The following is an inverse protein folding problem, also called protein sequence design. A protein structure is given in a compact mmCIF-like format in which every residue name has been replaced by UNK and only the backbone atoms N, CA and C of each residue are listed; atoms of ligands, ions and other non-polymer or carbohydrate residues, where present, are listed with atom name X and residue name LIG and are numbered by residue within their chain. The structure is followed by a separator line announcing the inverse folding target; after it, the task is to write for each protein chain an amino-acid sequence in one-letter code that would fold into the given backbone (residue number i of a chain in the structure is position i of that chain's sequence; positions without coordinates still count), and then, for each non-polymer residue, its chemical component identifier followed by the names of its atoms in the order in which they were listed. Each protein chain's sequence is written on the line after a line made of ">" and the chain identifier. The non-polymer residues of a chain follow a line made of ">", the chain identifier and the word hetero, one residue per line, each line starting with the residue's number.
data_IF_496692950424
#
_entry.id   IF_496692950424
#
_cell.length_a   1.000
_cell.length_b   1.000
_cell.length_c   1.000
_cell.angle_alpha   90.00
_cell.angle_beta   90.00
_cell.angle_gamma   90.00
#
_symmetry.space_group_name_H-M   'P 1'
#
loop_
_entity.id
_entity.type
_entity.pdbx_description
1 polymer ?
#
# COMPACT_ATOMS: atom_id res chain seq x y z
N UNK A 1 -15.12 25.41 30.79
CA UNK A 1 -15.78 25.05 29.17
C UNK A 1 -16.92 23.64 29.81
N UNK A 2 -17.82 24.11 29.18
CA UNK A 2 -18.96 22.94 29.59
C UNK A 2 -19.41 22.42 28.24
N UNK A 3 -20.14 21.04 27.44
CA UNK A 3 -19.96 20.17 26.63
C UNK A 3 -21.03 21.44 26.10
N UNK A 4 -21.57 22.30 25.97
CA UNK A 4 -23.06 23.33 25.51
C UNK A 4 -22.14 24.57 25.10
N UNK A 5 -21.52 24.88 25.80
CA UNK A 5 -20.03 26.00 25.38
C UNK A 5 -19.41 25.85 24.28
N UNK A 6 -18.93 24.24 24.41
CA UNK A 6 -17.80 23.97 23.64
C UNK A 6 -18.98 23.85 22.06
N UNK A 7 -20.25 23.00 22.26
CA UNK A 7 -20.72 22.79 20.85
C UNK A 7 -21.24 24.47 20.31
N UNK A 8 -21.64 25.09 21.39
CA UNK A 8 -22.12 26.48 20.36
C UNK A 8 -20.71 27.51 19.61
N UNK A 9 -19.80 27.11 20.41
CA UNK A 9 -18.64 27.74 19.83
C UNK A 9 -18.11 26.96 18.48
N UNK A 10 -18.17 25.57 18.39
CA UNK A 10 -17.32 24.34 17.31
C UNK A 10 -18.60 24.80 16.05
N UNK A 11 -20.50 25.10 16.25
CA UNK A 11 -21.03 25.23 15.57
C UNK A 11 -20.82 26.42 14.58
N UNK A 12 -20.16 27.62 15.52
CA UNK A 12 -20.18 29.05 14.53
C UNK A 12 -19.03 28.68 13.73
N UNK A 13 -17.86 28.25 13.92
CA UNK A 13 -16.37 28.07 13.38
C UNK A 13 -16.43 26.42 12.33
N UNK A 14 -17.32 25.50 12.73
CA UNK A 14 -17.58 24.54 11.87
C UNK A 14 -18.51 24.73 10.37
N UNK A 15 -18.18 24.29 9.39
CA UNK A 15 -19.16 24.24 8.36
C UNK A 15 -20.29 23.61 8.73
N UNK A 16 -21.70 23.64 8.26
CA UNK A 16 -23.09 23.15 8.73
C UNK A 16 -22.95 21.61 8.51
N UNK A 17 -22.10 21.44 7.51
CA UNK A 17 -22.31 19.59 7.16
C UNK A 17 -21.40 18.87 7.75
N UNK A 18 -20.34 19.23 8.38
CA UNK A 18 -19.19 18.61 9.91
C UNK A 18 -19.91 18.78 10.89
N UNK A 19 -20.53 19.92 11.27
CA UNK A 19 -21.35 20.03 12.64
C UNK A 19 -22.12 18.85 12.46
N UNK A 20 -22.93 18.67 11.83
CA UNK A 20 -23.81 18.08 12.16
C UNK A 20 -23.28 16.03 11.71
N UNK A 21 -22.27 16.37 10.82
CA UNK A 21 -22.18 14.80 10.59
C UNK A 21 -21.18 14.21 11.28
N UNK A 22 -20.11 14.66 12.01
CA UNK A 22 -19.15 14.87 12.63
C UNK A 22 -19.37 15.59 14.65
N UNK A 23 -19.05 16.49 14.71
CA UNK A 23 -18.51 17.11 15.64
C UNK A 23 -19.58 17.48 16.69
N UNK A 24 -21.40 17.31 15.89
CA UNK A 24 -22.57 17.11 16.70
C UNK A 24 -22.46 16.41 18.26
N UNK A 25 -21.87 15.05 17.92
CA UNK A 25 -22.01 13.92 18.57
C UNK A 25 -20.54 13.30 19.51
N UNK A 26 -19.67 14.89 19.25
CA UNK A 26 -18.51 14.87 20.32
C UNK A 26 -19.42 15.93 22.19
N UNK A 27 -19.16 14.70 22.40
CA UNK A 27 -19.07 15.30 24.36
C UNK A 27 -18.02 15.41 24.44
N UNK A 28 -17.78 16.75 25.03
CA UNK A 28 -16.62 17.15 26.28
C UNK A 28 -16.61 16.56 27.64
N UNK A 29 -15.92 16.19 28.32
CA UNK A 29 -16.07 15.30 29.41
C UNK A 29 -14.79 16.94 30.63
N UNK A 30 -13.90 16.39 30.49
CA UNK A 30 -12.58 17.39 31.26
C UNK A 30 -11.19 17.85 30.37
N UNK A 31 -10.80 18.45 31.01
CA UNK A 31 -9.49 18.87 31.10
C UNK A 31 -8.60 18.30 31.95
N UNK A 32 -7.62 17.58 31.52
CA UNK A 32 -6.86 16.94 32.96
C UNK A 32 -5.96 17.45 33.54
N UNK A 33 -5.70 17.11 34.58
CA UNK A 33 -5.30 18.80 35.58
C UNK A 33 -3.89 18.81 35.56
N UNK A 34 -3.15 17.12 34.98
CA UNK A 34 -1.62 16.91 35.25
C UNK A 34 -1.05 17.01 33.65
N UNK A 35 -1.92 17.22 32.71
CA UNK A 35 -1.47 17.19 31.23
C UNK A 35 -1.79 17.85 30.25
N UNK A 36 -2.46 18.95 30.55
CA UNK A 36 -3.28 19.79 30.09
C UNK A 36 -3.90 19.32 28.63
N UNK A 37 -4.65 17.82 28.44
CA UNK A 37 -5.15 17.23 27.90
C UNK A 37 -7.06 17.45 28.02
N UNK A 38 -7.45 18.20 26.99
CA UNK A 38 -9.32 17.96 26.51
C UNK A 38 -9.83 16.58 26.01
N UNK A 39 -10.51 15.88 27.00
CA UNK A 39 -11.02 14.94 26.62
C UNK A 39 -12.12 15.07 26.15
N UNK A 40 -12.65 13.96 25.22
CA UNK A 40 -13.59 14.01 24.36
C UNK A 40 -14.53 12.87 24.39
N UNK A 41 -15.99 12.58 24.54
CA UNK A 41 -16.54 11.29 24.16
C UNK A 41 -17.26 11.46 23.13
N UNK A 42 -17.20 9.96 22.15
CA UNK A 42 -18.10 9.60 20.95
C UNK A 42 -18.41 8.53 20.72
N UNK A 43 -20.08 8.45 20.21
CA UNK A 43 -20.05 6.60 20.61
C UNK A 43 -19.10 5.64 19.09
N UNK A 44 -18.55 6.41 18.33
CA UNK A 44 -18.22 5.50 16.71
C UNK A 44 -16.60 6.04 16.69
N UNK A 45 -16.04 4.46 16.92
CA UNK A 45 -14.62 4.75 16.75
C UNK A 45 -13.94 5.20 15.47
N UNK A 46 -15.05 4.87 14.22
CA UNK A 46 -14.52 5.81 13.23
C UNK A 46 -14.64 7.42 12.77
N UNK A 47 -15.69 7.30 13.73
CA UNK A 47 -15.77 9.28 13.79
C UNK A 47 -14.82 9.67 14.69
N UNK A 48 -14.66 9.02 15.71
CA UNK A 48 -13.29 9.21 16.71
C UNK A 48 -11.96 9.67 15.93
N UNK A 49 -11.51 8.56 15.06
CA UNK A 49 -10.24 8.63 14.65
C UNK A 49 -10.66 9.71 13.59
N UNK A 50 -11.70 9.88 12.38
CA UNK A 50 -11.97 11.05 11.60
C UNK A 50 -11.59 12.32 12.06
N UNK A 51 -12.41 12.95 13.29
CA UNK A 51 -12.44 14.28 14.20
C UNK A 51 -10.81 13.87 14.79
N UNK A 52 -10.21 13.52 15.10
CA UNK A 52 -8.89 13.38 15.61
C UNK A 52 -7.87 13.35 14.48
N UNK A 53 -8.26 13.16 13.43
CA UNK A 53 -7.26 13.21 11.90
C UNK A 53 -7.55 14.90 11.05
N UNK A 54 -8.66 15.25 10.96
CA UNK A 54 -9.42 16.33 10.08
C UNK A 54 -9.31 17.55 11.34
N UNK A 55 -10.18 17.26 12.25
CA UNK A 55 -10.68 18.60 13.43
C UNK A 55 -10.25 18.47 14.78
N UNK A 56 -8.61 18.50 14.91
CA UNK A 56 -8.23 18.85 15.95
C UNK A 56 -7.79 20.41 16.49
N UNK A 57 -7.12 20.74 15.24
CA UNK A 57 -6.80 22.22 15.22
C UNK A 57 -8.12 22.98 15.53
N UNK A 58 -9.20 22.66 14.88
CA UNK A 58 -10.75 23.65 14.97
C UNK A 58 -10.93 23.24 16.42
N UNK A 59 -10.81 22.39 17.00
CA UNK A 59 -11.08 21.68 18.48
C UNK A 59 -10.29 22.75 19.21
N UNK A 60 -8.81 22.91 19.14
CA UNK A 60 -8.15 23.55 20.08
C UNK A 60 -8.18 24.67 19.41
N UNK A 61 -8.84 25.22 18.76
CA UNK A 61 -9.21 26.92 18.49
C UNK A 61 -10.33 27.38 19.25
N UNK A 62 -11.22 26.30 19.04
CA UNK A 62 -12.51 26.65 20.28
C UNK A 62 -11.92 26.97 21.50
N UNK A 63 -11.02 26.27 22.04
CA UNK A 63 -10.15 26.67 23.32
C UNK A 63 -9.91 27.90 23.43
N UNK A 64 -8.88 28.25 22.71
CA UNK A 64 -8.17 29.61 22.59
C UNK A 64 -9.16 30.59 22.36
N UNK A 65 -10.45 30.47 21.86
CA UNK A 65 -11.67 31.50 22.10
C UNK A 65 -12.00 31.64 23.40
N UNK A 66 -12.23 30.61 23.83
CA UNK A 66 -13.14 30.54 25.32
C UNK A 66 -12.10 30.84 26.42
N UNK A 67 -10.86 30.48 26.54
CA UNK A 67 -9.86 31.16 27.89
C UNK A 67 -8.81 31.20 27.34
N UNK A 68 -8.51 31.00 25.95
CA UNK A 68 -7.04 31.53 25.52
C UNK A 68 -5.92 30.21 25.73
N UNK A 69 -6.33 28.81 25.99
CA UNK A 69 -5.70 27.61 26.04
C UNK A 69 -5.45 26.54 24.68
N UNK A 70 -4.77 26.09 25.12
CA UNK A 70 -4.40 25.35 23.55
C UNK A 70 -3.95 23.67 24.41
N UNK A 71 -4.87 22.86 25.14
CA UNK A 71 -4.85 21.45 25.12
C UNK A 71 -4.52 20.53 23.92
N UNK A 72 -3.72 19.73 24.43
CA UNK A 72 -3.99 18.56 23.65
C UNK A 72 -5.30 17.65 23.43
N UNK A 73 -5.62 17.76 22.46
CA UNK A 73 -6.91 16.86 22.43
C UNK A 73 -6.94 15.15 22.62
N UNK A 74 -7.82 14.51 23.41
CA UNK A 74 -8.07 13.30 23.32
C UNK A 74 -9.51 12.65 23.15
N UNK A 75 -9.89 11.93 21.96
CA UNK A 75 -11.20 11.20 22.15
C UNK A 75 -11.26 9.80 22.26
N UNK A 76 -12.15 9.79 22.99
CA UNK A 76 -12.59 8.57 23.40
C UNK A 76 -13.63 7.62 22.76
N UNK A 77 -13.86 6.25 23.63
CA UNK A 77 -15.18 6.29 23.19
C UNK A 77 -15.81 5.82 24.22
N UNK A 78 -17.59 5.93 23.98
CA UNK A 78 -18.47 6.44 24.94
C UNK A 78 -18.30 4.82 26.08
N UNK A 79 -18.01 4.86 26.94
CA UNK A 79 -18.43 3.47 28.09
C UNK A 79 -16.87 2.38 28.24
N UNK A 80 -16.17 3.24 27.61
CA UNK A 80 -14.87 2.64 27.63
C UNK A 80 -14.42 2.96 29.12
N UNK A 81 -13.96 1.42 30.17
CA UNK A 81 -13.85 1.60 31.42
C UNK A 81 -12.37 0.95 31.33
N UNK A 82 -11.11 2.14 30.96
CA UNK A 82 -10.20 1.36 30.87
C UNK A 82 -9.87 0.81 32.02
N UNK A 83 -9.49 -1.00 31.49
CA UNK A 83 -8.93 -1.89 32.50
C UNK A 83 -7.12 -1.56 33.28
N UNK A 84 -7.30 -1.98 34.36
CA UNK A 84 -5.97 -2.20 34.82
C UNK A 84 -4.49 -2.56 33.93
N UNK A 85 -5.17 -3.45 32.90
CA UNK A 85 -4.54 -4.14 32.03
C UNK A 85 -3.81 -3.28 30.93
N UNK A 86 -4.78 -2.48 30.70
CA UNK A 86 -4.54 -0.95 29.32
C UNK A 86 -3.64 0.06 30.02
N UNK A 87 -3.77 0.38 31.49
CA UNK A 87 -2.87 1.24 31.82
C UNK A 87 -1.97 0.51 31.87
N UNK A 88 -1.41 -0.50 32.29
CA UNK A 88 0.18 -1.24 32.26
C UNK A 88 0.45 -1.56 31.11
N UNK A 89 -0.32 -1.84 29.87
CA UNK A 89 -0.19 -1.76 28.42
C UNK A 89 0.65 -0.28 28.00
N UNK A 90 -0.17 0.97 28.23
CA UNK A 90 0.30 1.99 28.17
C UNK A 90 1.51 2.38 28.31
N UNK A 91 2.04 2.21 29.89
CA UNK A 91 3.07 2.18 30.51
C UNK A 91 4.29 1.27 30.37
N UNK A 92 3.84 -0.03 29.54
CA UNK A 92 5.02 -0.67 28.62
C UNK A 92 5.24 -0.29 27.03
N UNK A 93 4.33 0.45 26.37
CA UNK A 93 4.12 1.09 25.43
C UNK A 93 5.08 2.20 25.41
N UNK A 94 4.90 3.08 26.48
CA UNK A 94 6.12 4.27 26.75
C UNK A 94 7.42 4.00 26.77
N UNK A 95 7.78 2.91 27.13
CA UNK A 95 9.19 2.11 27.25
C UNK A 95 9.69 1.35 26.16
N UNK A 96 8.80 1.21 25.15
CA UNK A 96 8.95 0.58 23.65
C UNK A 96 8.93 1.53 22.95
N UNK A 97 8.57 2.81 22.77
CA UNK A 97 8.01 3.79 21.60
C UNK A 97 9.28 4.45 20.55
N UNK A 98 10.04 3.35 20.06
CA UNK A 98 10.10 3.61 18.75
C UNK A 98 9.56 2.17 17.98
N UNK A 99 8.33 1.88 18.50
CA UNK A 99 7.63 0.72 17.64
C UNK A 99 7.40 1.57 15.88
N UNK A 100 7.39 1.44 15.12
CA UNK A 100 6.77 1.71 14.05
C UNK A 100 5.77 1.82 13.46
N UNK A 101 4.50 2.72 13.71
CA UNK A 101 3.39 2.88 13.85
C UNK A 101 2.57 2.44 12.49
N UNK A 102 1.34 1.55 13.01
CA UNK A 102 0.85 0.70 12.32
C UNK A 102 -0.15 1.69 11.97
N UNK A 103 -0.48 1.68 10.64
CA UNK A 103 -1.66 2.73 10.61
C UNK A 103 -3.27 1.96 10.77
N UNK A 104 -3.96 2.30 11.59
CA UNK A 104 -4.86 2.05 12.42
C UNK A 104 -5.88 1.59 11.37
N UNK A 105 -5.93 1.95 10.16
CA UNK A 105 -7.46 1.93 9.00
C UNK A 105 -6.91 0.17 8.69
N UNK A 106 -5.80 0.17 8.37
CA UNK A 106 -5.69 -1.46 7.85
C UNK A 106 -6.00 -2.54 9.27
N UNK A 107 -7.26 -2.68 9.07
CA UNK A 107 -7.84 -3.51 9.63
C UNK A 107 -8.55 -5.08 8.92
N UNK A 108 -9.02 -6.54 9.38
CA UNK A 108 -9.39 -7.57 8.57
C UNK A 108 -10.69 -6.94 7.94
N UNK A 109 -11.69 -5.80 8.94
CA UNK A 109 -12.35 -5.75 8.44
C UNK A 109 -13.25 -4.42 7.30
N UNK A 110 -11.76 -3.98 7.21
CA UNK A 110 -11.51 -3.07 6.40
C UNK A 110 -11.04 -3.60 4.94
N UNK A 111 -10.24 -4.99 5.23
CA UNK A 111 -10.13 -5.27 3.73
C UNK A 111 -11.36 -6.05 3.19
N UNK A 112 -11.19 -6.45 1.66
CA UNK A 112 -12.58 -6.94 1.18
C UNK A 112 -11.74 -8.05 0.52
N UNK A 113 -12.42 -9.42 0.78
CA UNK A 113 -12.10 -10.87 0.46
C UNK A 113 -13.03 -11.09 -0.56
N UNK A 114 -11.80 -11.72 -1.63
CA UNK A 114 -12.42 -12.31 -2.83
C UNK A 114 -11.70 -13.44 -2.66
N UNK A 115 -12.09 -14.34 -4.40
CA UNK A 115 -11.21 -15.48 -5.04
C UNK A 115 -9.65 -15.27 -4.61
N UNK A 116 -9.33 -14.07 -5.18
CA UNK A 116 -7.76 -13.76 -5.41
C UNK A 116 -6.85 -13.68 -4.17
N UNK A 117 -7.64 -13.77 -2.91
CA UNK A 117 -6.88 -12.86 -1.75
C UNK A 117 -7.48 -13.85 -0.65
N UNK A 118 -8.39 -14.74 -0.60
CA UNK A 118 -8.91 -15.35 0.17
C UNK A 118 -8.05 -16.42 1.23
N UNK A 119 -7.33 -16.87 0.59
CA UNK A 119 -6.11 -17.85 0.98
C UNK A 119 -5.03 -16.64 2.12
N UNK A 120 -4.72 -15.47 1.70
CA UNK A 120 -3.80 -14.91 2.20
C UNK A 120 -4.30 -14.25 3.32
N UNK A 121 -6.00 -14.06 3.21
CA UNK A 121 -6.57 -13.33 4.12
C UNK A 121 -7.01 -14.36 5.20
N UNK A 122 -7.05 -15.37 5.19
CA UNK A 122 -7.78 -16.66 6.33
C UNK A 122 -6.18 -16.92 6.21
N UNK A 123 -5.17 -16.92 6.22
CA UNK A 123 -4.18 -17.55 6.72
C UNK A 123 -3.63 -16.41 7.92
N UNK A 124 -3.54 -14.56 6.96
CA UNK A 124 -3.42 -13.83 8.26
C UNK A 124 -3.82 -13.90 9.10
N UNK A 125 -4.94 -14.27 9.35
CA UNK A 125 -6.20 -14.23 10.43
C UNK A 125 -5.60 -15.49 11.38
N UNK A 126 -5.33 -16.26 10.89
CA UNK A 126 -5.07 -17.57 11.85
C UNK A 126 -3.94 -17.04 12.38
N UNK A 127 -3.00 -16.73 12.30
CA UNK A 127 -1.42 -16.31 12.23
C UNK A 127 -2.05 -14.97 13.53
N UNK A 128 -2.84 -13.93 13.13
CA UNK A 128 -2.69 -12.91 14.01
C UNK A 128 -3.80 -13.71 15.45
N UNK A 129 -4.82 -14.75 15.24
CA UNK A 129 -5.38 -15.66 16.62
C UNK A 129 -4.78 -15.80 17.35
N UNK A 130 -3.61 -17.02 16.73
CA UNK A 130 -2.90 -17.56 17.51
C UNK A 130 -1.35 -17.27 17.35
N UNK A 131 -0.80 -16.17 17.32
CA UNK A 131 0.98 -16.26 16.94
C UNK A 131 1.70 -17.41 17.55
N UNK A 132 2.32 -17.93 16.38
CA UNK A 132 3.75 -18.85 16.58
C UNK A 132 3.30 -20.15 16.61
N UNK A 133 2.15 -20.32 16.26
CA UNK A 133 1.95 -21.76 16.81
C UNK A 133 1.67 -21.92 15.27
N UNK A 134 0.62 -21.76 14.50
CA UNK A 134 0.65 -22.28 12.99
C UNK A 134 1.29 -21.30 11.54
N UNK A 135 1.21 -21.67 10.60
CA UNK A 135 1.91 -21.00 9.66
C UNK A 135 3.12 -19.88 10.33
N UNK A 136 4.62 -20.30 10.86
CA UNK A 136 5.56 -19.71 10.94
C UNK A 136 6.37 -20.40 10.35
N UNK A 137 7.52 -19.38 9.51
CA UNK A 137 6.42 -17.82 9.20
C UNK A 137 5.44 -18.12 8.05
N UNK A 138 4.55 -17.08 8.01
CA UNK A 138 3.76 -16.73 6.96
C UNK A 138 4.12 -15.50 6.12
N UNK A 139 4.72 -15.93 4.89
CA UNK A 139 5.24 -15.34 3.81
C UNK A 139 4.07 -14.83 2.44
N UNK A 140 3.28 -13.27 2.33
CA UNK A 140 2.42 -13.38 1.83
C UNK A 140 3.03 -12.91 0.47
N UNK A 141 3.07 -12.86 -0.92
CA UNK A 141 3.27 -12.47 -2.21
C UNK A 141 2.38 -11.88 -2.74
N UNK A 142 2.67 -10.98 -4.27
CA UNK A 142 2.16 -10.46 -5.22
C UNK A 142 2.15 -10.02 -5.71
N UNK A 143 2.05 -8.74 -6.84
CA UNK A 143 1.78 -7.86 -7.62
C UNK A 143 1.56 -7.01 -6.54
N UNK A 144 2.60 -5.13 -7.12
CA UNK A 144 2.75 -4.10 -6.49
C UNK A 144 1.21 -3.92 -5.92
N UNK A 145 0.51 -3.03 -5.06
CA UNK A 145 -0.58 -2.59 -4.14
C UNK A 145 -2.01 -3.06 -4.54
N UNK A 146 -1.49 -4.68 -4.46
CA UNK A 146 -2.77 -5.40 -4.19
C UNK A 146 -3.37 -5.62 -2.72
N UNK A 147 -2.88 -4.49 -1.64
CA UNK A 147 -3.20 -4.97 -0.06
C UNK A 147 -2.38 -5.88 0.24
N UNK A 148 -0.97 -6.23 0.36
CA UNK A 148 0.17 -7.12 1.08
C UNK A 148 0.22 -6.40 2.10
N UNK A 149 0.26 -5.24 2.28
CA UNK A 149 1.07 -4.34 3.41
C UNK A 149 -0.83 -4.04 4.25
N UNK A 150 -1.38 -4.11 3.63
CA UNK A 150 -3.05 -3.84 4.15
C UNK A 150 -2.86 -5.32 5.04
N UNK A 151 -2.87 -6.86 4.60
CA UNK A 151 -2.95 -7.92 5.40
C UNK A 151 -2.13 -7.55 6.53
N UNK A 152 -0.67 -7.17 6.35
CA UNK A 152 0.44 -7.64 6.84
C UNK A 152 0.16 -6.55 8.25
N UNK A 153 -0.59 -5.42 7.83
CA UNK A 153 -0.70 -4.66 9.04
C UNK A 153 -1.95 -4.96 10.00
N UNK A 154 -2.72 -5.46 9.60
CA UNK A 154 -4.00 -5.82 10.25
C UNK A 154 -3.59 -7.23 10.76
N UNK A 155 -2.52 -7.82 10.70
CA UNK A 155 -2.09 -8.70 11.26
C UNK A 155 -1.25 -7.82 12.90
N UNK A 156 -0.98 -7.16 12.55
CA UNK A 156 -0.30 -6.13 13.59
C UNK A 156 -1.20 -5.72 14.69
N UNK A 157 -2.37 -4.95 13.74
CA UNK A 157 -3.48 -4.22 14.88
C UNK A 157 -4.23 -5.39 15.73
N UNK A 158 -4.60 -6.07 14.91
CA UNK A 158 -5.19 -7.64 15.33
C UNK A 158 -4.52 -8.43 17.01
N UNK A 159 -3.09 -8.45 16.50
CA UNK A 159 -2.25 -8.85 17.28
C UNK A 159 -1.87 -7.93 18.98
N UNK A 160 -1.97 -6.76 18.63
CA UNK A 160 -1.91 -5.87 19.65
C UNK A 160 -3.27 -5.73 20.20
N UNK A 161 -4.78 -5.93 19.42
CA UNK A 161 -5.75 -5.82 20.03
C UNK A 161 -5.74 -7.19 21.18
N UNK A 162 -4.74 -8.19 20.86
CA UNK A 162 -4.87 -9.34 22.10
C UNK A 162 -3.89 -9.41 22.69
N UNK A 163 -2.93 -8.10 23.10
CA UNK A 163 -2.57 -7.71 24.14
C UNK A 163 -0.55 -8.27 24.11
N UNK A 164 -0.57 -8.83 22.15
CA UNK A 164 0.94 -9.36 22.03
C UNK A 164 1.79 -7.74 21.84
N UNK A 165 3.44 -7.92 21.60
CA UNK A 165 3.85 -7.06 21.07
C UNK A 165 4.19 -7.09 20.25
N UNK A 166 4.57 -6.32 19.09
CA UNK A 166 4.20 -5.88 17.65
C UNK A 166 5.41 -4.81 17.24
N UNK A 167 6.09 -5.96 16.46
CA UNK A 167 6.79 -5.11 15.95
C UNK A 167 6.81 -5.05 14.04
N UNK A 168 6.48 -3.95 13.23
CA UNK A 168 6.54 -3.89 12.10
C UNK A 168 7.54 -2.88 11.42
N UNK A 169 7.89 -3.44 10.32
CA UNK A 169 9.59 -2.94 10.21
C UNK A 169 9.09 -3.14 8.45
N UNK A 170 9.78 -1.95 7.46
CA UNK A 170 10.15 -2.48 6.08
C UNK A 170 11.21 -3.00 6.35
N UNK A 171 11.90 -3.60 5.03
CA UNK A 171 13.45 -4.06 5.53
C UNK A 171 14.59 -2.98 5.19
N UNK A 172 14.14 -1.86 4.33
CA UNK A 172 14.70 -0.86 4.62
C UNK A 172 15.12 -0.23 5.59
N UNK A 173 14.50 -0.08 6.40
CA UNK A 173 14.64 0.36 7.58
C UNK A 173 15.53 -0.50 8.59
N UNK A 174 14.53 -1.58 8.41
CA UNK A 174 15.63 -2.68 9.18
C UNK A 174 17.17 -2.50 8.92
N UNK A 175 17.42 -2.59 7.28
CA UNK A 175 18.96 -2.35 7.00
C UNK A 175 19.65 -1.04 7.63
N UNK A 176 18.69 0.41 7.62
CA UNK A 176 18.99 1.62 8.03
C UNK A 176 19.01 1.54 9.66
N UNK A 177 18.48 0.70 10.64
CA UNK A 177 18.96 0.35 11.99
C UNK A 177 20.10 -0.56 11.98
N UNK A 178 20.00 -1.71 11.52
CA UNK A 178 21.46 -2.22 11.39
C UNK A 178 22.61 -1.37 11.47
N UNK A 179 22.66 -0.59 10.13
CA UNK A 179 23.80 0.07 9.41
C UNK A 179 24.12 0.91 10.71
N UNK A 180 23.28 1.51 11.31
CA UNK A 180 23.40 2.49 12.63
C UNK A 180 23.70 2.29 13.72
N UNK A 181 23.56 0.67 14.29
CA UNK A 181 23.78 0.34 15.42
C UNK A 181 25.29 -0.49 14.95
N UNK A 182 25.76 -0.60 13.33
CA UNK A 182 26.99 -1.29 13.78
C UNK A 182 28.14 0.10 13.69
N UNK A 183 27.47 1.38 12.97
CA UNK A 183 28.48 2.39 13.19
C UNK A 183 28.97 3.23 14.73
N UNK A 184 27.17 3.04 15.86
CA UNK A 184 27.80 3.16 16.86
C UNK A 184 27.55 2.09 17.97
N UNK A 185 28.31 1.15 18.01
CA UNK A 185 28.57 -0.41 18.54
C UNK A 185 27.73 -0.52 19.18
N UNK A 186 26.44 -0.30 19.28
CA UNK A 186 25.24 -0.48 19.95
C UNK A 186 24.23 -1.86 19.41
N UNK A 187 24.81 -3.07 18.87
CA UNK A 187 24.00 -4.26 18.08
C UNK A 187 23.21 -5.45 19.54
N UNK A 188 23.18 -4.87 20.85
CA UNK A 188 22.37 -5.30 21.80
C UNK A 188 21.25 -4.84 21.64
N UNK A 189 21.17 -3.22 21.18
CA UNK A 189 19.99 -2.48 21.16
C UNK A 189 19.26 -3.17 20.13
N UNK A 190 19.74 -2.88 19.56
CA UNK A 190 18.91 -3.63 17.84
C UNK A 190 18.75 -5.02 18.20
N UNK A 191 19.18 -6.05 18.51
CA UNK A 191 18.96 -7.17 18.86
C UNK A 191 17.70 -7.39 19.92
N UNK A 192 17.81 -6.41 20.62
CA UNK A 192 16.62 -6.49 22.05
C UNK A 192 15.14 -5.86 20.71
N UNK A 193 15.32 -4.95 20.00
CA UNK A 193 14.55 -4.09 19.24
C UNK A 193 13.78 -5.34 18.48
N UNK A 194 14.35 -6.01 17.46
CA UNK A 194 13.42 -7.02 16.80
C UNK A 194 13.51 -8.21 17.38
N UNK A 195 14.19 -9.33 18.38
CA UNK A 195 14.22 -10.06 18.90
C UNK A 195 13.25 -10.45 20.23
N UNK A 196 13.21 -9.45 20.53
CA UNK A 196 11.96 -9.53 21.90
C UNK A 196 10.39 -9.03 21.63
N UNK A 197 10.15 -9.24 20.46
CA UNK A 197 8.52 -9.08 19.85
C UNK A 197 7.80 -10.13 19.77
N UNK A 198 6.49 -10.55 20.34
CA UNK A 198 5.54 -11.61 20.07
C UNK A 198 5.16 -11.78 18.80
N UNK A 199 5.42 -10.98 17.92
CA UNK A 199 4.91 -11.01 16.68
C UNK A 199 5.93 -9.59 15.32
N UNK A 200 6.70 -10.31 14.68
CA UNK A 200 7.75 -9.75 14.08
C UNK A 200 7.16 -9.33 12.13
N UNK A 201 6.98 -8.42 12.40
CA UNK A 201 5.82 -8.06 10.83
C UNK A 201 7.15 -7.19 9.74
N UNK A 202 7.18 -8.06 8.55
CA UNK A 202 8.55 -7.47 7.44
C UNK A 202 7.90 -7.23 6.10
N UNK A 203 7.85 -5.56 5.91
CA UNK A 203 6.90 -5.46 4.74
C UNK A 203 8.73 -5.52 3.40
N UNK A 204 8.08 -5.69 2.40
CA UNK A 204 9.09 -5.57 0.78
C UNK A 204 10.43 -6.23 1.60
N UNK A 205 10.46 -7.55 1.50
CA UNK A 205 11.35 -8.62 2.14
C UNK A 205 12.22 -8.64 0.57
N UNK A 206 11.75 -8.28 -0.52
CA UNK A 206 12.49 -8.39 -1.57
C UNK A 206 13.89 -7.42 -1.99
N UNK A 207 14.12 -6.26 -1.21
CA UNK A 207 14.73 -5.44 -1.24
C UNK A 207 16.41 -6.19 -0.01
N UNK A 208 15.94 -7.10 0.09
CA UNK A 208 17.10 -7.70 1.19
C UNK A 208 18.45 -8.72 0.16
N UNK A 209 17.70 -8.32 -1.28
CA UNK A 209 18.71 -8.83 -2.25
C UNK A 209 20.29 -8.03 -2.56
N UNK A 210 21.19 -8.76 -2.71
CA UNK A 210 22.12 -8.33 -2.58
C UNK A 210 22.56 -8.44 -1.42
N UNK A 211 22.22 -7.67 -0.07
CA UNK A 211 22.76 -7.28 0.70
C UNK A 211 23.24 -8.31 2.17
N UNK A 212 24.44 -8.94 1.54
CA UNK A 212 25.02 -10.17 2.73
C UNK A 212 25.13 -9.99 4.09
N UNK A 213 25.30 -8.90 4.45
CA UNK A 213 25.81 -8.66 5.77
C UNK A 213 24.53 -8.30 6.64
N UNK A 214 23.21 -7.84 5.82
CA UNK A 214 22.18 -7.61 6.63
C UNK A 214 21.47 -8.98 6.44
N UNK A 215 21.75 -9.77 5.39
CA UNK A 215 20.82 -11.34 5.36
C UNK A 215 21.13 -12.19 6.42
N UNK A 216 22.78 -12.26 6.76
CA UNK A 216 22.85 -13.11 7.75
C UNK A 216 22.81 -12.32 9.60
N UNK A 217 22.80 -10.81 9.70
CA UNK A 217 22.30 -10.43 10.87
C UNK A 217 20.29 -10.97 10.79
N UNK A 218 19.58 -10.48 9.53
CA UNK A 218 18.35 -11.26 9.13
C UNK A 218 18.25 -12.47 9.90
N UNK A 219 18.78 -13.55 8.91
CA UNK A 219 18.78 -15.16 9.25
C UNK A 219 19.14 -15.21 10.53
N UNK A 220 20.08 -14.46 11.71
CA UNK A 220 19.75 -15.25 13.02
C UNK A 220 18.58 -14.21 13.99
N UNK A 221 18.34 -13.30 13.42
CA UNK A 221 17.29 -12.53 13.91
C UNK A 221 15.72 -13.57 13.96
N UNK A 222 15.79 -13.95 12.54
CA UNK A 222 14.48 -15.25 12.12
C UNK A 222 14.44 -15.99 12.56
N UNK A 223 15.91 -17.18 13.01
CA UNK A 223 16.04 -17.96 13.73
C UNK A 223 15.85 -17.99 15.42
N UNK A 224 15.74 -16.69 15.79
CA UNK A 224 15.70 -16.32 17.12
C UNK A 224 14.42 -16.70 17.67
N UNK A 225 13.67 -15.99 16.78
CA UNK A 225 12.34 -15.74 16.83
C UNK A 225 11.88 -16.90 16.40
N UNK A 226 11.96 -17.47 15.47
CA UNK A 226 11.16 -18.87 14.82
C UNK A 226 11.29 -20.16 16.18
N UNK A 227 12.35 -20.12 16.59
CA UNK A 227 12.64 -21.24 17.89
C UNK A 227 12.44 -20.85 19.05
N UNK A 228 11.83 -19.38 19.50
CA UNK A 228 11.06 -18.72 20.62
C UNK A 228 9.59 -18.94 20.33
N UNK A 229 9.06 -19.75 19.55
CA UNK A 229 7.76 -20.06 18.67
C UNK A 229 7.53 -18.46 18.54
N UNK A 230 7.76 -17.28 17.89
CA UNK A 230 7.17 -15.89 17.69
C UNK A 230 6.59 -15.99 16.74
N UNK A 231 5.85 -14.99 16.19
CA UNK A 231 5.44 -15.51 15.10
C UNK A 231 6.38 -14.09 13.51
N UNK A 232 6.47 -15.07 12.79
CA UNK A 232 7.25 -14.12 11.82
C UNK A 232 6.04 -13.81 10.55
N UNK A 233 5.78 -12.48 10.28
CA UNK A 233 5.13 -12.66 8.96
C UNK A 233 5.84 -11.52 7.80
N UNK A 234 5.72 -12.18 6.37
CA UNK A 234 6.60 -11.15 5.37
C UNK A 234 5.81 -10.96 4.00
N UNK A 235 6.10 -9.86 3.65
CA UNK A 235 5.53 -9.60 2.14
C UNK A 235 6.78 -9.30 1.14
N UNK A 236 6.11 -10.07 -0.17
CA UNK A 236 7.10 -9.59 -1.31
C UNK A 236 6.17 -9.43 -2.46
N UNK A 237 6.76 -9.07 -3.67
CA UNK A 237 6.21 -8.61 -4.92
C UNK A 237 6.65 -10.43 -5.53
N UNK A 238 7.13 -11.00 -4.85
CA UNK A 238 7.51 -12.30 -5.99
C UNK A 238 7.63 -13.64 -4.76
N UNK A 239 7.80 -14.69 -5.13
CA UNK A 239 8.32 -16.36 -4.22
C UNK A 239 9.49 -15.77 -3.82
N UNK A 240 10.07 -16.24 -3.00
CA UNK A 240 10.94 -16.61 -2.23
C UNK A 240 12.63 -16.96 -3.21
N UNK A 241 12.31 -18.04 -3.70
CA UNK A 241 12.83 -18.46 -5.01
C UNK A 241 13.26 -17.51 -5.84
N UNK A 242 12.56 -16.85 -6.44
CA UNK A 242 12.20 -15.74 -7.28
C UNK A 242 13.07 -14.20 -6.93
N UNK A 243 13.72 -14.34 -5.63
CA UNK A 243 14.23 -13.17 -5.05
C UNK A 243 16.22 -13.13 -5.40
N UNK A 244 16.54 -12.47 -6.49
CA UNK A 244 17.58 -12.42 -7.11
C UNK A 244 18.22 -12.41 -6.07
N UNK A 245 19.81 -12.64 -6.11
CA UNK A 245 20.57 -12.34 -4.76
C UNK A 245 20.39 -12.45 -3.07
N UNK A 246 19.46 -13.03 -3.08
CA UNK A 246 19.05 -13.56 -1.56
C UNK A 246 19.58 -15.71 -1.74
N UNK A 247 20.29 -15.34 -0.25
CA UNK A 247 20.95 -16.50 -0.04
C UNK A 247 19.89 -17.59 0.24
N UNK A 248 20.51 -18.91 -0.13
CA UNK A 248 19.50 -19.95 -0.02
C UNK A 248 19.00 -20.95 0.77
N UNK A 249 20.01 -20.51 2.10
CA UNK A 249 19.49 -20.56 3.50
C UNK A 249 18.08 -19.53 3.68
N UNK A 250 18.10 -18.60 3.59
CA UNK A 250 17.22 -17.16 3.95
C UNK A 250 15.53 -18.19 2.87
N UNK A 251 16.04 -18.43 1.52
CA UNK A 251 14.92 -18.91 0.75
C UNK A 251 14.47 -20.05 1.29
N UNK A 252 14.94 -21.28 2.20
CA UNK A 252 14.12 -22.25 2.46
C UNK A 252 13.67 -21.61 4.19
N UNK A 253 14.02 -20.87 4.34
CA UNK A 253 13.85 -20.77 5.71
C UNK A 253 11.99 -19.95 5.37
N UNK A 254 11.51 -19.10 4.31
CA UNK A 254 11.11 -18.56 3.95
C UNK A 254 9.56 -19.58 3.24
N UNK A 255 10.67 -20.82 3.15
CA UNK A 255 9.22 -21.60 2.14
C UNK A 255 9.10 -22.60 3.61
N UNK A 256 9.50 -22.58 4.02
CA UNK A 256 9.01 -23.61 6.08
C UNK A 256 7.78 -23.32 6.48
N UNK A 257 7.34 -22.54 6.18
CA UNK A 257 5.54 -21.83 7.02
C UNK A 257 4.59 -22.26 5.60
N UNK A 258 3.77 -21.42 5.58
CA UNK A 258 2.60 -21.05 4.60
C UNK A 258 3.31 -19.83 3.77
N UNK A 259 3.28 -19.92 2.46
CA UNK A 259 3.94 -19.31 1.36
C UNK A 259 1.92 -19.01 0.70
N UNK A 260 1.41 -17.23 0.62
CA UNK A 260 0.31 -17.41 0.31
C UNK A 260 -0.01 -16.28 -0.45
N UNK A 261 -0.92 -16.52 -1.69
CA UNK A 261 -0.53 -15.46 -2.63
C UNK A 261 -1.54 -14.19 -3.04
N UNK A 262 -1.40 -12.91 -3.28
CA UNK A 262 -2.74 -12.31 -3.30
C UNK A 262 -2.62 -11.94 -5.01
N UNK A 263 -3.14 -12.07 -5.79
CA UNK A 263 -3.42 -12.26 -6.93
C UNK A 263 -4.60 -10.73 -7.26
N UNK A 264 -4.50 -10.52 -9.03
CA UNK A 264 -5.21 -9.15 -9.14
C UNK A 264 -6.64 -9.73 -8.87
N UNK A 265 -7.01 -8.51 -8.30
CA UNK A 265 -8.86 -9.35 -8.11
C UNK A 265 -9.78 -8.70 -9.59
N UNK A 266 -10.87 -10.20 -9.42
CA UNK A 266 -11.89 -9.81 -10.59
C UNK A 266 -12.79 -8.64 -10.57
N UNK A 267 -13.72 -8.44 -11.53
CA UNK A 267 -14.38 -7.41 -11.50
C UNK A 267 -15.48 -7.05 -10.42
N UNK A 268 -15.87 -8.07 -10.20
CA UNK A 268 -16.82 -8.28 -8.18
C UNK A 268 -16.15 -7.71 -7.55
N UNK A 269 -14.69 -8.27 -6.68
CA UNK A 269 -13.76 -8.29 -5.87
C UNK A 269 -13.38 -6.54 -6.05
N UNK A 270 -13.26 -6.05 -7.44
CA UNK A 270 -12.79 -4.13 -7.71
C UNK A 270 -14.25 -3.30 -7.45
N UNK A 271 -15.62 -3.79 -8.07
CA UNK A 271 -16.50 -3.30 -7.22
C UNK A 271 -16.94 -3.09 -5.74
N UNK A 272 -16.68 -4.20 -5.31
CA UNK A 272 -16.63 -4.30 -3.62
C UNK A 272 -15.20 -3.58 -3.24
N UNK A 273 -14.62 -3.74 -3.49
CA UNK A 273 -13.48 -2.35 -3.04
C UNK A 273 -13.75 -1.30 -3.39
N UNK A 274 -14.16 -0.78 -4.28
CA UNK A 274 -14.55 0.77 -4.88
C UNK A 274 -15.48 1.38 -3.90
N UNK A 275 -16.72 0.43 -3.28
CA UNK A 275 -17.95 0.41 -2.58
C UNK A 275 -17.10 0.91 -1.00
N UNK A 276 -16.43 -0.42 -0.80
CA UNK A 276 -15.86 -0.05 0.42
C UNK A 276 -15.00 1.53 0.91
N UNK A 277 -14.32 1.31 0.07
CA UNK A 277 -13.18 2.49 -0.07
C UNK A 277 -13.81 3.75 0.14
N UNK A 278 -15.18 3.72 -1.14
CA UNK A 278 -15.62 4.86 -1.30
C UNK A 278 -16.45 5.10 0.30
N UNK A 279 -17.19 4.27 0.44
CA UNK A 279 -17.85 4.24 1.96
C UNK A 279 -16.98 5.26 3.41
N UNK A 280 -15.59 4.22 3.26
CA UNK A 280 -14.72 4.91 4.33
C UNK A 280 -14.67 6.19 3.83
N UNK A 281 -14.33 6.92 2.94
CA UNK A 281 -14.07 7.93 2.49
C UNK A 281 -14.96 9.07 2.66
N UNK A 282 -16.62 8.72 3.15
CA UNK A 282 -17.89 9.52 2.42
C UNK A 282 -18.00 9.65 1.62
N UNK A 283 -17.48 9.09 0.31
CA UNK A 283 -17.88 9.71 -0.96
C UNK A 283 -19.00 8.97 -1.26
N UNK A 284 -20.15 9.10 -2.08
CA UNK A 284 -21.24 8.57 -2.82
C UNK A 284 -20.87 8.24 -3.85
N UNK A 285 -20.91 7.53 -4.72
CA UNK A 285 -20.83 7.14 -6.10
C UNK A 285 -21.90 6.48 -6.13
N UNK A 286 -22.29 6.94 -8.02
CA UNK A 286 -23.14 6.05 -8.41
C UNK A 286 -22.79 4.62 -9.04
N UNK A 287 -23.70 3.89 -8.94
CA UNK A 287 -23.20 2.39 -9.35
C UNK A 287 -22.71 2.39 -10.60
N UNK A 288 -22.72 3.26 -11.65
CA UNK A 288 -22.30 3.15 -13.00
C UNK A 288 -20.92 4.21 -12.80
N UNK A 289 -20.70 5.06 -11.82
CA UNK A 289 -19.63 5.40 -12.09
C UNK A 289 -18.52 4.33 -11.18
N UNK A 290 -19.15 3.45 -9.70
CA UNK A 290 -18.46 2.13 -9.33
C UNK A 290 -17.81 1.20 -10.93
N UNK A 291 -18.74 1.28 -11.49
CA UNK A 291 -18.45 -0.27 -12.70
C UNK A 291 -17.70 0.68 -13.65
N UNK A 292 -17.68 1.79 -13.94
CA UNK A 292 -16.96 2.44 -14.95
C UNK A 292 -15.35 2.38 -14.38
N UNK A 293 -15.29 2.95 -12.95
CA UNK A 293 -13.70 2.63 -12.23
C UNK A 293 -13.54 1.40 -12.31
N UNK A 294 -14.06 0.28 -11.66
CA UNK A 294 -13.60 -0.89 -12.17
C UNK A 294 -13.75 -1.65 -13.40
N UNK A 295 -14.08 -1.19 -14.26
CA UNK A 295 -13.91 -1.83 -15.83
C UNK A 295 -12.31 -0.64 -16.27
N UNK A 296 -12.16 0.80 -16.10
CA UNK A 296 -11.24 1.15 -16.56
C UNK A 296 -9.79 0.74 -15.52
N UNK A 297 -9.61 0.73 -14.87
CA UNK A 297 -8.57 0.34 -14.24
C UNK A 297 -8.16 -0.92 -13.88
N UNK A 298 -7.43 -1.54 -14.52
CA UNK A 298 -6.75 -2.87 -14.60
C UNK A 298 -6.25 -3.54 -12.78
N UNK A 299 -4.93 -3.13 -12.91
CA UNK A 299 -4.57 -4.17 -11.88
C UNK A 299 -4.11 -3.20 -10.59
N UNK A 300 -4.84 -2.62 -9.86
CA UNK A 300 -3.57 -2.19 -8.31
C UNK A 300 -4.76 -1.35 -8.01
N UNK A 301 -4.91 -2.01 -6.43
CA UNK A 301 -5.74 -1.28 -5.58
C UNK A 301 -5.05 0.22 -5.40
N UNK A 302 -4.11 0.11 -5.11
CA UNK A 302 -3.53 1.81 -5.07
C UNK A 302 -4.29 2.52 -6.40
N UNK A 303 -4.01 2.42 -7.04
CA UNK A 303 -4.55 3.42 -7.98
C UNK A 303 -6.18 3.72 -8.06
N UNK A 304 -6.78 2.49 -7.73
CA UNK A 304 -8.78 3.02 -7.25
C UNK A 304 -8.48 3.60 -6.06
N UNK A 305 -7.53 3.72 -5.18
CA UNK A 305 -7.59 4.65 -4.08
C UNK A 305 -6.80 5.75 -4.54
N UNK A 306 -5.94 6.63 -5.46
CA UNK A 306 -5.53 7.58 -5.78
C UNK A 306 -6.93 8.06 -6.89
N UNK A 307 -7.53 7.39 -7.61
CA UNK A 307 -8.59 7.94 -7.78
C UNK A 307 -9.85 8.26 -7.17
N UNK A 308 -10.05 7.33 -6.15
CA UNK A 308 -10.96 7.84 -5.15
C UNK A 308 -10.79 9.38 -4.62
N UNK A 309 -9.49 9.56 -4.04
CA UNK A 309 -8.82 10.61 -3.31
C UNK A 309 -9.03 11.86 -4.84
N UNK A 310 -8.66 11.71 -5.65
CA UNK A 310 -8.75 12.43 -6.45
C UNK A 310 -10.28 13.36 -6.99
N UNK A 311 -11.36 12.00 -7.45
CA UNK A 311 -12.86 12.44 -7.50
C UNK A 311 -13.09 13.18 -6.35
N UNK A 312 -12.84 13.08 -5.13
CA UNK A 312 -13.07 13.64 -3.78
C UNK A 312 -13.07 14.89 -3.44
N UNK A 313 -11.75 14.94 -3.88
CA UNK A 313 -10.73 16.32 -3.89
C UNK A 313 -11.63 17.65 -4.98
N UNK A 314 -11.28 16.74 -6.33
CA UNK A 314 -12.23 17.33 -7.15
C UNK A 314 -13.69 18.15 -6.78
N UNK A 315 -14.36 17.26 -6.29
CA UNK A 315 -15.74 17.40 -6.41
C UNK A 315 -15.82 18.52 -5.02
N UNK A 316 -15.03 18.10 -3.68
CA UNK A 316 -15.11 19.22 -2.30
C UNK A 316 -14.36 20.56 -2.39
N UNK A 317 -13.51 20.53 -3.48
CA UNK A 317 -12.26 21.88 -3.67
C UNK A 317 -13.65 22.44 -4.91
N UNK A 318 -13.83 21.84 -5.42
CA UNK A 318 -14.73 22.99 -7.12
C UNK A 318 -16.50 22.65 -6.35
N UNK A 319 -17.02 22.18 -4.82
CA UNK A 319 -17.97 22.31 -4.57
C UNK A 319 -19.17 21.43 -5.84
N UNK A 320 -18.67 20.73 -6.71
CA UNK A 320 -19.57 20.28 -7.61
C UNK A 320 -20.15 18.51 -7.18
N UNK A 321 -21.18 18.29 -7.59
CA UNK A 321 -21.42 16.73 -7.48
C UNK A 321 -20.79 15.67 -8.37
N UNK A 322 -20.63 14.89 -7.81
CA UNK A 322 -19.45 13.35 -8.52
C UNK A 322 -20.82 13.09 -9.85
N UNK A 323 -20.09 13.41 -11.20
CA UNK A 323 -21.08 13.14 -12.17
C UNK A 323 -19.90 12.03 -13.21
N UNK A 324 -20.34 11.04 -13.65
CA UNK A 324 -20.03 10.06 -14.77
C UNK A 324 -19.10 11.08 -15.26
N UNK A 325 -19.59 11.94 -16.20
CA UNK A 325 -18.28 12.95 -16.98
C UNK A 325 -17.10 13.64 -16.45
N UNK A 326 -17.10 13.78 -15.00
CA UNK A 326 -15.93 14.49 -14.53
C UNK A 326 -15.09 13.25 -14.22
N UNK A 327 -15.69 12.00 -13.60
CA UNK A 327 -14.96 10.76 -13.77
C UNK A 327 -14.36 10.95 -14.86
N UNK A 328 -14.56 9.94 -16.18
CA UNK A 328 -14.33 10.31 -16.74
C UNK A 328 -13.00 10.86 -17.59
N UNK A 329 -13.37 12.26 -17.57
CA UNK A 329 -12.17 13.91 -17.79
C UNK A 329 -11.26 13.36 -16.89
N UNK A 330 -11.26 12.90 -15.30
CA UNK A 330 -10.33 13.06 -14.35
C UNK A 330 -9.34 11.52 -14.85
N UNK A 331 -10.12 10.43 -15.60
CA UNK A 331 -9.27 9.00 -15.58
C UNK A 331 -8.60 9.30 -17.06
N UNK A 332 -9.08 10.11 -18.20
CA UNK A 332 -8.22 10.68 -19.30
C UNK A 332 -7.17 11.13 -19.12
N UNK A 333 -7.61 12.30 -18.26
CA UNK A 333 -6.36 13.42 -17.92
C UNK A 333 -5.01 12.11 -17.42
N UNK A 334 -5.13 11.20 -16.38
CA UNK A 334 -4.31 10.41 -15.73
C UNK A 334 -3.76 9.53 -16.87
N UNK A 335 -4.30 8.93 -18.22
CA UNK A 335 -4.06 8.03 -18.83
C UNK A 335 -2.67 8.92 -19.99
N UNK A 336 -3.15 10.14 -20.17
CA UNK A 336 -2.73 11.30 -20.75
C UNK A 336 -1.34 11.59 -20.44
N UNK A 337 -1.19 12.08 -18.71
CA UNK A 337 -0.31 12.06 -17.94
C UNK A 337 0.68 10.71 -17.73
N UNK A 338 0.19 9.95 -17.87
CA UNK A 338 0.94 8.47 -17.77
C UNK A 338 1.68 8.56 -19.28
N UNK A 339 1.09 8.52 -20.10
CA UNK A 339 1.75 8.24 -21.25
C UNK A 339 2.78 9.42 -21.82
N UNK A 340 2.54 10.64 -21.36
CA UNK A 340 3.68 11.64 -21.47
C UNK A 340 5.32 11.61 -20.69
N UNK A 341 4.80 10.44 -19.78
CA UNK A 341 6.00 10.60 -18.72
C UNK A 341 6.46 9.09 -18.93
N UNK A 342 6.40 8.79 -20.39
CA UNK A 342 6.89 7.34 -21.09
C UNK A 342 7.99 7.75 -21.80
N UNK A 343 9.30 7.57 -22.27
CA UNK A 343 10.07 7.75 -23.00
C UNK A 343 10.16 6.80 -24.07
N UNK A 344 10.95 6.94 -25.28
CA UNK A 344 11.20 5.25 -26.18
C UNK A 344 12.25 4.75 -25.56
N UNK A 345 13.29 5.85 -24.81
CA UNK A 345 14.65 5.11 -24.28
C UNK A 345 14.01 3.84 -23.31
N UNK A 346 13.28 4.45 -22.27
CA UNK A 346 12.91 3.14 -21.47
C UNK A 346 11.76 2.39 -21.60
N UNK A 347 11.31 2.17 -22.48
CA UNK A 347 10.59 0.82 -22.90
C UNK A 347 11.74 0.34 -23.90
N UNK A 348 12.97 0.55 -24.08
CA UNK A 348 13.99 0.05 -24.84
C UNK A 348 14.66 -0.78 -23.74
N UNK A 349 14.64 -0.19 -22.61
CA UNK A 349 16.03 -0.65 -21.24
C UNK A 349 15.48 -1.93 -20.77
N UNK A 350 13.42 -1.43 -20.54
CA UNK A 350 12.83 -2.08 -19.84
C UNK A 350 13.08 -3.98 -20.73
N UNK A 351 12.34 -3.57 -22.00
CA UNK A 351 12.33 -5.07 -22.77
C UNK A 351 13.59 -5.83 -22.77
N UNK A 352 14.55 -5.01 -22.86
CA UNK A 352 15.60 -5.61 -23.39
C UNK A 352 16.44 -6.28 -22.15
N UNK A 353 16.01 -5.60 -20.74
CA UNK A 353 16.73 -6.30 -19.85
C UNK A 353 15.99 -7.39 -19.60
N UNK A 354 14.45 -7.22 -19.93
CA UNK A 354 13.34 -8.51 -19.50
C UNK A 354 13.58 -9.42 -20.50
N UNK A 355 14.14 -8.85 -21.55
CA UNK A 355 14.54 -10.43 -22.51
C UNK A 355 15.99 -11.16 -22.76
N UNK A 356 17.18 -10.31 -22.17
CA UNK A 356 18.35 -10.55 -22.02
C UNK A 356 19.03 -10.01 -23.66
N UNK A 357 18.48 -9.41 -23.96
CA UNK A 357 18.90 -8.41 -25.15
C UNK A 357 19.32 -7.21 -24.90
N UNK A 358 20.84 -7.11 -25.79
CA UNK A 358 21.17 -5.53 -25.86
C UNK A 358 20.48 -4.84 -26.24
N UNK A 359 20.29 -3.43 -25.39
CA UNK A 359 19.46 -2.35 -26.54
C UNK A 359 19.87 -1.80 -27.81
N UNK A 360 21.40 -1.46 -27.69
CA UNK A 360 21.92 -1.89 -28.96
C UNK A 360 21.95 -2.43 -30.48
N UNK A 361 21.39 -3.44 -29.62
CA UNK A 361 20.69 -4.97 -30.43
C UNK A 361 19.62 -4.59 -31.06
N UNK A 362 18.50 -4.26 -29.81
CA UNK A 362 17.16 -3.55 -30.55
C UNK A 362 17.34 -2.47 -32.01
N UNK A 363 18.07 -1.73 -31.88
CA UNK A 363 18.42 -0.46 -32.54
C UNK A 363 19.13 -1.16 -33.82
N UNK A 364 19.86 -2.01 -33.60
CA UNK A 364 20.53 -2.58 -34.69
C UNK A 364 19.99 -3.29 -35.70
N UNK A 365 20.72 -3.55 -37.19
CA UNK A 365 20.15 -3.97 -38.44
C UNK A 365 20.17 -5.60 -38.20
N UNK A 366 20.25 -6.04 -37.28
CA UNK A 366 20.30 -7.37 -36.40
C UNK A 366 18.79 -8.32 -36.94
N UNK A 367 18.99 -9.69 -37.81
CA UNK A 367 17.57 -10.41 -37.74
C UNK A 367 17.38 -11.63 -37.51
N UNK A 368 17.83 -11.61 -36.18
CA UNK A 368 17.73 -13.10 -35.44
C UNK A 368 16.34 -12.75 -35.29
N UNK A 369 16.19 -14.16 -34.90
CA UNK A 369 14.63 -14.30 -34.43
C UNK A 369 13.79 -13.69 -32.76
N UNK A 370 14.82 -13.86 -31.96
CA UNK A 370 14.92 -12.78 -31.01
C UNK A 370 15.53 -11.47 -30.84
N UNK A 371 16.16 -10.79 -31.64
CA UNK A 371 16.40 -9.08 -31.62
C UNK A 371 14.80 -9.10 -32.67
N UNK A 372 14.57 -9.57 -33.61
CA UNK A 372 12.63 -8.87 -34.54
C UNK A 372 12.05 -9.17 -33.50
N UNK A 373 11.74 -10.35 -32.37
CA UNK A 373 10.68 -9.99 -31.49
C UNK A 373 11.00 -9.16 -30.77
N UNK A 374 11.97 -8.97 -30.04
CA UNK A 374 12.73 -8.03 -28.70
C UNK A 374 11.61 -6.56 -29.60
N UNK A 375 12.03 -5.93 -30.65
CA UNK A 375 11.84 -4.92 -31.54
C UNK A 375 10.93 -4.64 -32.03
N UNK A 376 9.64 -6.32 -32.35
CA UNK A 376 8.45 -6.08 -32.74
C UNK A 376 7.14 -5.36 -30.82
N UNK A 377 7.92 -6.35 -29.57
CA UNK A 377 7.30 -5.58 -28.20
C UNK A 377 7.76 -4.12 -28.40
N UNK A 378 8.97 -4.04 -28.61
CA UNK A 378 9.64 -2.61 -28.43
C UNK A 378 8.00 -1.55 -29.53
N UNK A 379 8.00 -1.85 -30.37
CA UNK A 379 7.25 -1.03 -31.18
C UNK A 379 5.84 -1.13 -30.91
N UNK A 380 5.40 -2.43 -30.53
CA UNK A 380 4.06 -2.62 -29.80
C UNK A 380 3.79 -1.57 -28.73
N UNK A 381 4.48 -1.87 -27.87
CA UNK A 381 4.43 -1.29 -26.28
C UNK A 381 4.29 0.39 -26.65
N UNK A 382 5.94 0.57 -27.31
CA UNK A 382 5.67 2.18 -27.37
C UNK A 382 4.42 2.39 -28.24
N UNK A 383 3.76 2.40 -29.19
CA UNK A 383 2.65 2.94 -30.14
C UNK A 383 1.35 2.64 -28.72
N UNK A 384 1.43 1.89 -28.30
CA UNK A 384 0.30 1.86 -27.20
C UNK A 384 0.41 2.86 -25.88
N UNK A 385 1.84 2.87 -25.36
CA UNK A 385 2.63 3.64 -24.04
C UNK A 385 2.77 5.01 -24.34
N UNK A 386 3.20 5.57 -25.54
CA UNK A 386 3.34 6.52 -25.93
C UNK A 386 2.53 7.25 -26.97
N UNK A 387 2.98 8.73 -26.77
CA UNK A 387 2.71 9.30 -27.62
C UNK A 387 2.94 9.41 -29.13
N UNK A 388 4.44 8.97 -29.30
CA UNK A 388 4.76 8.53 -30.30
C UNK A 388 4.55 8.74 -31.53
N UNK A 389 4.49 9.55 -32.83
CA UNK A 389 4.08 8.69 -34.20
C UNK A 389 4.83 7.42 -34.76
N UNK A 390 4.04 6.66 -35.70
CA UNK A 390 5.01 6.24 -36.35
C UNK A 390 6.42 6.59 -37.13
N UNK A 391 6.40 7.33 -37.57
CA UNK A 391 8.09 8.24 -37.96
C UNK A 391 9.28 8.09 -36.90
N UNK A 392 8.28 8.75 -36.12
CA UNK A 392 9.43 9.22 -34.86
C UNK A 392 9.76 7.23 -34.64
N UNK A 393 9.09 6.91 -33.84
CA UNK A 393 9.36 5.09 -33.59
C UNK A 393 10.34 4.63 -34.66
N UNK A 394 9.95 5.09 -36.09
CA UNK A 394 10.75 4.34 -37.37
C UNK A 394 12.10 4.98 -37.04
N UNK A 395 12.29 6.17 -37.03
CA UNK A 395 13.53 7.17 -36.73
C UNK A 395 14.40 6.75 -35.81
N UNK A 396 13.80 6.40 -34.12
CA UNK A 396 14.41 6.07 -33.51
C UNK A 396 14.67 4.79 -33.30
N UNK A 397 14.89 3.45 -33.80
CA UNK A 397 14.97 2.13 -34.27
C UNK A 397 15.88 1.86 -35.72
N UNK A 398 16.21 3.20 -35.98
CA UNK A 398 16.80 2.98 -37.27
C UNK A 398 16.23 2.58 -38.45
N UNK A 399 14.46 1.80 -38.44
CA UNK A 399 14.12 1.70 -38.95
C UNK A 399 13.65 2.39 -40.71
N UNK A 400 13.47 2.20 -41.87
CA UNK A 400 13.46 2.91 -43.01
C UNK A 400 12.29 3.55 -43.61
N UNK A 401 11.25 3.39 -42.83
CA UNK A 401 9.74 3.07 -43.27
C UNK A 401 8.72 3.28 -41.73
N UNK A 402 7.57 4.09 -41.89
CA UNK A 402 6.71 4.13 -41.18
C UNK A 402 6.14 2.57 -41.13
N UNK A 403 5.76 1.78 -42.47
CA UNK A 403 5.03 1.11 -42.66
C UNK A 403 5.70 -0.11 -42.05
N UNK A 404 6.91 -0.48 -42.07
CA UNK A 404 7.45 -1.25 -41.17
C UNK A 404 7.03 -1.61 -39.57
N UNK A 405 7.25 -0.45 -39.28
CA UNK A 405 5.97 -0.12 -37.92
C UNK A 405 4.61 -0.71 -37.92
N UNK A 406 4.00 -0.38 -38.85
CA UNK A 406 2.61 -0.90 -39.07
C UNK A 406 2.29 -2.19 -39.54
N UNK A 407 3.62 -3.10 -39.62
CA UNK A 407 3.40 -4.55 -40.11
C UNK A 407 4.26 -4.81 -38.58
N UNK A 408 5.12 -4.80 -38.19
CA UNK A 408 5.41 -4.80 -36.69
C UNK A 408 4.21 -4.73 -35.64
N UNK A 409 3.48 -3.95 -35.61
CA UNK A 409 2.11 -3.65 -34.55
C UNK A 409 0.99 -4.89 -35.32
N UNK A 410 0.33 -4.90 -36.77
CA UNK A 410 -0.03 -6.29 -37.04
C UNK A 410 0.24 -7.79 -36.58
N UNK A 411 1.52 -8.02 -36.62
CA UNK A 411 1.89 -9.53 -36.09
C UNK A 411 2.16 -9.05 -34.77
N UNK A 412 2.14 -8.14 -34.14
CA UNK A 412 2.30 -7.92 -32.69
C UNK A 412 1.17 -8.47 -31.91
N UNK A 413 -0.21 -8.11 -32.85
CA UNK A 413 -1.42 -8.26 -32.25
C UNK A 413 -2.26 -9.73 -32.54
N UNK A 414 -1.27 -10.32 -33.87
CA UNK A 414 -1.68 -11.65 -34.56
C UNK A 414 -0.88 -12.33 -33.58
N UNK A 415 -0.17 -12.40 -32.74
CA UNK A 415 0.79 -12.90 -31.88
C UNK A 415 0.36 -13.10 -30.49
N UNK A 416 -0.76 -12.01 -30.25
CA UNK A 416 -0.97 -11.61 -28.80
C UNK A 416 -2.32 -12.65 -29.23
N UNK A 417 -3.06 -12.73 -30.14
CA UNK A 417 -4.65 -13.70 -30.35
C UNK A 417 -4.19 -14.93 -30.10
N UNK A 418 -3.21 -15.41 -30.65
CA UNK A 418 -2.37 -16.97 -31.23
C UNK A 418 -1.09 -17.22 -29.83
N UNK A 419 -0.71 -16.16 -29.10
CA UNK A 419 -0.15 -17.42 -28.17
C UNK A 419 -0.29 -16.65 -27.02
N UNK A 420 -0.62 -17.55 -25.40
CA UNK A 420 -1.03 -16.92 -24.55
C UNK A 420 0.58 -16.56 -23.56
N UNK A 421 1.49 -17.38 -23.86
CA UNK A 421 3.24 -16.57 -23.27
C UNK A 421 3.81 -15.61 -23.42
N UNK A 422 3.11 -15.36 -25.13
CA UNK A 422 3.47 -14.16 -26.00
C UNK A 422 2.32 -12.76 -25.30
N UNK A 423 1.24 -13.32 -24.98
CA UNK A 423 0.41 -12.04 -24.40
C UNK A 423 0.97 -11.73 -23.16
N UNK A 424 1.14 -12.63 -22.24
CA UNK A 424 1.44 -12.68 -21.08
C UNK A 424 2.93 -12.04 -20.68
N UNK A 425 3.40 -12.09 -21.54
CA UNK A 425 5.09 -11.22 -21.75
C UNK A 425 5.03 -9.96 -22.04
N UNK A 426 4.09 -9.22 -22.91
CA UNK A 426 3.09 -8.11 -23.42
C UNK A 426 2.77 -7.69 -21.98
N UNK A 427 1.84 -8.19 -20.87
CA UNK A 427 1.33 -7.55 -20.21
C UNK A 427 2.18 -7.54 -19.44
N UNK A 428 3.26 -7.98 -18.72
CA UNK A 428 4.00 -8.13 -18.04
C UNK A 428 5.10 -6.88 -18.25
N UNK A 429 5.60 -7.00 -19.30
CA UNK A 429 6.34 -5.88 -19.57
C UNK A 429 5.77 -4.56 -19.94
N UNK A 430 4.41 -4.32 -19.96
CA UNK A 430 3.20 -2.83 -20.01
C UNK A 430 3.27 -2.48 -18.19
N UNK A 431 3.01 -3.59 -17.52
CA UNK A 431 3.08 -3.24 -16.38
C UNK A 431 4.49 -2.88 -15.68
N UNK A 432 5.33 -3.02 -15.87
CA UNK A 432 6.86 -2.64 -15.59
C UNK A 432 7.22 -1.34 -16.12
N UNK A 433 6.97 -1.08 -17.27
CA UNK A 433 6.27 0.34 -18.03
C UNK A 433 5.67 1.40 -17.11
N UNK A 434 4.94 0.65 -17.29
CA UNK A 434 3.72 2.05 -16.59
C UNK A 434 4.25 2.35 -14.78
N UNK A 435 4.43 1.31 -13.98
CA UNK A 435 5.30 1.56 -12.84
C UNK A 435 6.73 1.70 -12.86
N UNK A 436 7.50 2.15 -14.08
CA UNK A 436 8.77 2.50 -14.02
C UNK A 436 9.72 1.83 -13.10
N UNK A 437 9.47 0.17 -13.11
CA UNK A 437 10.37 -0.98 -12.25
C UNK A 437 11.47 -1.28 -13.29
N UNK A 438 12.30 -0.35 -13.34
CA UNK A 438 14.33 -0.32 -13.54
C UNK A 438 14.47 -1.71 -13.27
#
# INVERSE_FOLDING_TARGET
>A
MTTKDFQTIIQKEATKTDFERYLKQLVYKKISSDEKIAIFEVNNKYIASWIKSKFTGLIQHCFEIFDGSKPSIEIKLAGEKKSKKEILKEQIQNQTAESTILNPSYTFDSFVVGPSNQMAYNASLAVSNKPGIQYNPLFIYGGTGLGKTHLLQAVGNHAIEKGNTVIYVTIEQFMNDFTFSIKNKNMEHFRNKYRKCDVLLIDDIQFLSGKEQTQEEFFHTFNELHNAKKQIVMTSDRLPSQIAGLVDRLKSRFEWGLTADVQIPGLETKIAIIEKKSDLNGISLSREIVNFIATTLDNSIREIEGVLIRINASASLLNQEITLSMVQNLLKEQIKETKENIKLPDVINIVANQLNIKPSDIKSKKRTATVANARRVVIYLTRELTHNSMPDIAKFLGMKDHSSISHNIKKANELIEKDENFKLIIENLKNKIINKEW
#
